data_IF_485164472752
#
_entry.id   IF_485164472752
#
_cell.length_a   1.000
_cell.length_b   1.000
_cell.length_c   1.000
_cell.angle_alpha   90.00
_cell.angle_beta   90.00
_cell.angle_gamma   90.00
#
_symmetry.space_group_name_H-M   'P 1'
#
loop_
_entity.id
_entity.type
_entity.pdbx_description
1 polymer ?
#
# COMPACT_ATOMS: atom_id res chain seq x y z
N UNK A 1 13.32 12.38 14.99
CA UNK A 1 13.16 10.57 15.30
C UNK A 1 12.33 9.97 14.97
N UNK A 2 12.79 8.83 14.66
CA UNK A 2 12.00 7.50 13.96
C UNK A 2 11.88 6.39 14.28
N UNK A 3 10.74 5.50 14.52
CA UNK A 3 10.52 4.47 14.96
C UNK A 3 11.50 3.34 14.89
N UNK A 4 11.96 2.60 16.01
CA UNK A 4 12.82 1.54 15.93
C UNK A 4 12.46 0.38 16.73
N UNK A 5 13.06 -1.00 16.49
CA UNK A 5 12.29 -1.92 16.75
C UNK A 5 13.08 -2.42 18.29
N UNK A 6 12.88 -2.56 19.24
CA UNK A 6 13.36 -2.75 20.64
C UNK A 6 13.16 -4.33 20.65
N UNK A 7 13.34 -5.04 20.21
CA UNK A 7 13.93 -6.43 19.99
C UNK A 7 15.00 -7.19 19.14
N UNK A 8 15.49 -8.35 19.61
CA UNK A 8 17.00 -8.22 18.44
C UNK A 8 16.42 -9.77 17.97
N UNK A 9 15.00 -10.44 18.16
CA UNK A 9 14.47 -11.07 17.19
C UNK A 9 13.65 -10.99 15.79
N UNK A 10 14.72 -10.42 14.72
CA UNK A 10 14.53 -10.33 13.75
C UNK A 10 14.60 -10.73 12.07
N UNK A 11 15.24 -12.29 12.39
CA UNK A 11 15.25 -13.45 11.83
C UNK A 11 14.33 -13.77 10.46
N UNK A 12 12.91 -13.74 11.18
CA UNK A 12 11.84 -13.96 10.18
C UNK A 12 11.47 -12.97 9.50
N UNK A 13 11.69 -11.29 9.78
CA UNK A 13 11.75 -10.30 8.71
C UNK A 13 12.37 -10.10 8.12
N UNK A 14 14.12 -10.83 8.44
CA UNK A 14 14.66 -10.20 7.34
C UNK A 14 14.91 -11.53 6.00
N UNK A 15 14.27 -12.25 6.81
CA UNK A 15 13.91 -13.67 5.79
C UNK A 15 12.86 -13.68 5.09
N UNK A 16 11.84 -12.49 5.22
CA UNK A 16 10.76 -11.98 4.41
C UNK A 16 11.16 -10.95 3.23
N UNK A 17 11.81 -9.81 4.19
CA UNK A 17 12.52 -9.27 3.27
C UNK A 17 13.44 -9.61 2.37
N UNK A 18 14.26 -10.47 2.45
CA UNK A 18 15.12 -11.27 1.49
C UNK A 18 14.24 -11.98 0.42
N UNK A 19 13.18 -12.65 0.71
CA UNK A 19 12.51 -13.62 -0.22
C UNK A 19 11.55 -12.08 -1.14
N UNK A 20 10.87 -10.77 -0.35
CA UNK A 20 10.06 -10.00 -1.46
C UNK A 20 11.32 -9.35 -2.37
N UNK A 21 12.68 -9.44 -2.00
CA UNK A 21 13.48 -8.57 -2.96
C UNK A 21 13.90 -9.35 -4.43
N UNK A 22 14.16 -10.74 -3.79
CA UNK A 22 14.71 -11.57 -4.87
C UNK A 22 13.30 -12.19 -5.10
N UNK A 23 12.34 -12.29 -5.31
CA UNK A 23 10.50 -12.16 -5.84
C UNK A 23 10.26 -10.97 -6.30
N UNK A 24 10.95 -9.74 -6.18
CA UNK A 24 10.87 -8.60 -6.61
C UNK A 24 9.80 -8.40 -8.05
N UNK A 25 10.11 -8.86 -9.23
CA UNK A 25 9.67 -8.77 -10.83
C UNK A 25 8.14 -9.74 -10.71
N UNK A 26 8.58 -10.81 -10.32
CA UNK A 26 7.39 -11.84 -9.65
C UNK A 26 6.10 -11.73 -9.02
N UNK A 27 6.65 -11.00 -8.21
CA UNK A 27 5.46 -10.32 -6.94
C UNK A 27 4.69 -9.20 -8.17
N UNK A 28 4.95 -8.41 -8.47
CA UNK A 28 5.16 -7.55 -9.50
C UNK A 28 4.41 -7.62 -10.72
N UNK A 29 4.62 -8.55 -11.21
CA UNK A 29 4.16 -9.24 -12.25
C UNK A 29 2.83 -10.08 -12.04
N UNK A 30 2.55 -10.89 -10.68
CA UNK A 30 1.40 -11.22 -10.07
C UNK A 30 0.35 -10.09 -9.54
N UNK A 31 0.49 -8.96 -9.43
CA UNK A 31 -0.31 -8.08 -9.08
C UNK A 31 -0.83 -7.55 -9.74
N UNK A 32 -0.13 -7.42 -10.74
CA UNK A 32 -0.66 -6.77 -12.40
C UNK A 32 -1.16 -8.01 -12.67
N UNK A 33 -1.77 -8.51 -13.07
CA UNK A 33 -2.22 -10.06 -13.81
C UNK A 33 -3.70 -10.29 -12.30
N UNK A 34 -3.54 -10.00 -10.95
CA UNK A 34 -4.65 -9.87 -10.31
C UNK A 34 -5.72 -8.56 -10.34
N UNK A 35 -4.80 -7.30 -10.92
CA UNK A 35 -5.71 -6.11 -10.93
C UNK A 35 -6.87 -6.81 -11.92
N UNK A 36 -6.41 -7.33 -13.26
CA UNK A 36 -6.70 -7.73 -14.28
C UNK A 36 -8.15 -8.26 -13.91
N UNK A 37 -8.05 -9.15 -13.35
CA UNK A 37 -9.21 -9.80 -12.79
C UNK A 37 -9.73 -9.04 -11.56
N UNK A 38 -9.40 -8.40 -10.74
CA UNK A 38 -10.50 -7.49 -9.66
C UNK A 38 -10.07 -6.25 -9.40
N UNK A 39 -10.84 -5.36 -9.85
CA UNK A 39 -10.51 -4.20 -9.61
C UNK A 39 -10.83 -3.41 -8.26
N UNK A 40 -8.94 -3.05 -8.14
CA UNK A 40 -9.08 -2.87 -6.83
C UNK A 40 -9.89 -1.00 -6.34
N UNK A 41 -10.38 -0.56 -5.17
CA UNK A 41 -10.98 0.09 -4.65
C UNK A 41 -10.72 1.66 -5.29
N UNK A 42 -10.74 2.70 -4.81
CA UNK A 42 -10.57 3.79 -5.35
C UNK A 42 -9.61 4.57 -4.46
N UNK A 43 -9.62 4.06 -3.16
CA UNK A 43 -8.61 4.35 -2.03
C UNK A 43 -8.31 3.42 -1.14
N UNK A 44 -7.68 3.16 -0.43
CA UNK A 44 -7.76 2.74 1.60
C UNK A 44 -6.49 2.65 1.75
N UNK A 45 -6.44 2.18 3.41
CA UNK A 45 -5.36 2.10 3.96
C UNK A 45 -5.31 1.08 4.85
N UNK A 46 -4.30 0.25 4.82
CA UNK A 46 -4.25 -0.54 5.44
C UNK A 46 -3.10 -0.57 7.30
N UNK A 47 -3.61 -1.00 7.55
CA UNK A 47 -2.58 -1.05 9.47
C UNK A 47 -1.56 -2.20 9.36
N UNK A 48 -0.55 -1.83 9.58
CA UNK A 48 0.54 -2.84 9.84
C UNK A 48 1.07 -3.20 11.06
N UNK A 49 1.51 -4.24 11.58
CA UNK A 49 1.93 -4.66 12.89
C UNK A 49 3.11 -5.39 12.80
N UNK A 50 4.79 -4.53 12.78
CA UNK A 50 5.65 -5.41 12.86
C UNK A 50 6.23 -5.94 14.33
N UNK A 51 6.88 -6.96 14.51
CA UNK A 51 6.94 -7.50 15.78
C UNK A 51 8.18 -8.30 15.40
N UNK A 52 8.89 -8.15 14.52
CA UNK A 52 10.38 -9.02 14.34
C UNK A 52 10.16 -10.32 14.01
N UNK A 53 9.55 -10.90 13.79
CA UNK A 53 9.08 -12.42 13.76
C UNK A 53 7.81 -12.79 12.96
N UNK A 54 6.92 -11.55 12.97
CA UNK A 54 6.23 -11.63 11.89
C UNK A 54 6.04 -10.07 11.40
N UNK A 55 5.05 -9.75 10.14
CA UNK A 55 4.62 -8.49 9.59
C UNK A 55 3.32 -9.28 9.40
N UNK A 56 2.21 -8.27 9.76
CA UNK A 56 1.00 -9.17 8.97
C UNK A 56 -0.20 -7.08 9.43
N UNK A 57 -0.94 -7.41 8.32
CA UNK A 57 -2.06 -6.73 7.97
C UNK A 57 -3.10 -6.95 9.13
N UNK A 58 -3.62 -5.62 9.97
CA UNK A 58 -4.08 -5.62 11.25
C UNK A 58 -5.78 -4.98 11.28
N UNK A 59 -5.95 -4.67 10.30
CA UNK A 59 -7.18 -3.27 9.83
C UNK A 59 -6.77 -3.10 7.98
N UNK A 60 -8.29 -2.98 7.50
CA UNK A 60 -8.39 -2.66 6.22
C UNK A 60 -9.19 -1.55 6.30
N UNK A 61 -8.85 -0.17 5.81
CA UNK A 61 -9.70 0.76 5.91
C UNK A 61 -10.49 1.08 4.48
N UNK A 62 -11.36 1.11 3.67
CA UNK A 62 -12.00 1.65 2.38
C UNK A 62 -12.26 3.02 2.48
N UNK A 63 -12.59 3.74 4.11
CA UNK A 63 -12.66 5.17 3.81
C UNK A 63 -11.65 5.86 4.72
N UNK A 64 -10.31 5.54 4.51
CA UNK A 64 -9.75 6.40 5.41
C UNK A 64 -9.80 7.66 5.91
N UNK A 65 -9.46 8.28 6.92
CA UNK A 65 -9.62 9.82 7.51
C UNK A 65 -8.84 10.31 7.69
N UNK A 66 -7.25 9.54 7.27
CA UNK A 66 -6.02 10.38 7.44
C UNK A 66 -4.96 11.08 6.16
N UNK A 67 -5.59 11.27 5.24
CA UNK A 67 -5.06 12.23 4.47
C UNK A 67 -3.86 13.13 4.65
N UNK A 68 -4.45 14.54 5.92
CA UNK A 68 -3.62 15.66 6.72
C UNK A 68 -2.53 14.61 6.90
N UNK A 69 -2.19 13.14 7.28
CA UNK A 69 -1.36 12.72 7.91
C UNK A 69 0.04 12.62 6.57
N UNK A 70 -0.33 12.12 4.93
CA UNK A 70 0.49 12.31 4.06
C UNK A 70 1.72 13.62 3.81
N UNK A 71 3.00 12.69 4.21
CA UNK A 71 3.85 13.58 3.74
C UNK A 71 3.66 14.60 2.45
N UNK A 72 3.87 15.79 2.60
CA UNK A 72 3.04 16.91 1.52
C UNK A 72 3.91 17.03 0.63
N UNK A 73 5.68 16.64 0.41
CA UNK A 73 6.68 15.66 -1.06
C UNK A 73 5.95 15.11 -1.71
N UNK A 74 5.30 14.56 -1.61
CA UNK A 74 4.51 13.18 -2.27
C UNK A 74 3.00 13.80 -2.98
N UNK A 75 2.73 14.94 -2.83
CA UNK A 75 1.79 14.95 -3.20
C UNK A 75 1.63 14.96 -4.49
N UNK A 76 2.34 15.34 -5.27
CA UNK A 76 2.21 14.82 -7.13
C UNK A 76 1.84 13.85 -7.06
N UNK A 77 2.43 12.41 -6.43
CA UNK A 77 2.67 11.23 -6.69
C UNK A 77 0.74 10.85 -5.91
N UNK A 78 0.28 11.22 -5.14
CA UNK A 78 -0.86 11.25 -4.87
C UNK A 78 -2.05 11.66 -6.16
N UNK A 79 -1.92 12.82 -6.46
CA UNK A 79 -2.63 13.58 -7.55
C UNK A 79 -2.61 12.68 -8.64
N UNK A 80 -1.65 11.98 -9.11
CA UNK A 80 -1.33 11.12 -10.24
C UNK A 80 -2.19 9.45 -9.68
N UNK A 81 -2.27 8.92 -8.50
CA UNK A 81 -2.95 7.82 -8.44
C UNK A 81 -4.17 8.06 -8.19
N UNK A 82 -4.91 8.98 -7.77
CA UNK A 82 -6.04 9.41 -7.76
C UNK A 82 -6.49 9.88 -9.34
N UNK A 83 -5.85 10.35 -9.82
CA UNK A 83 -6.22 10.83 -11.42
C UNK A 83 -6.32 9.16 -12.11
N UNK A 84 -5.34 8.28 -11.94
CA UNK A 84 -5.45 6.72 -12.43
C UNK A 84 -7.17 6.08 -11.98
N UNK A 85 -7.32 6.12 -10.42
CA UNK A 85 -8.57 5.63 -9.91
C UNK A 85 -9.75 6.41 -10.65
N UNK A 86 -9.77 7.12 -10.99
CA UNK A 86 -11.01 8.38 -11.50
C UNK A 86 -11.22 7.86 -12.93
N UNK A 87 -9.88 7.64 -13.90
CA UNK A 87 -9.69 7.15 -15.66
C UNK A 87 -10.72 5.94 -15.66
N UNK A 88 -10.23 5.24 -14.14
CA UNK A 88 -10.40 3.19 -14.21
C UNK A 88 -11.91 2.96 -13.53
N UNK A 89 -12.80 4.03 -12.76
CA UNK A 89 -13.35 3.91 -11.93
C UNK A 89 -14.60 4.90 -12.45
N UNK A 90 -14.74 5.93 -12.81
CA UNK A 90 -15.40 6.80 -13.28
C UNK A 90 -15.15 7.58 -14.56
N UNK A 91 -14.67 7.36 -15.82
CA UNK A 91 -13.77 8.26 -16.58
C UNK A 91 -14.39 8.78 -17.12
N UNK A 92 -16.05 9.15 -16.93
CA UNK A 92 -16.39 10.51 -17.44
C UNK A 92 -16.85 11.55 -16.51
N UNK A 93 -16.95 11.05 -15.17
CA UNK A 93 -17.10 12.03 -14.26
C UNK A 93 -16.11 13.74 -14.41
N UNK A 94 -17.29 14.85 -14.47
CA UNK A 94 -16.91 15.82 -14.59
C UNK A 94 -16.95 16.47 -12.77
N UNK A 95 -17.73 15.72 -12.11
CA UNK A 95 -18.02 16.60 -10.70
C UNK A 95 -17.56 14.81 -9.84
N UNK A 96 -17.17 15.34 -8.58
CA UNK A 96 -17.47 14.46 -7.69
C UNK A 96 -18.39 15.24 -5.75
N UNK A 97 -19.67 14.14 -5.93
CA UNK A 97 -20.19 14.62 -4.36
C UNK A 97 -19.54 14.65 -3.48
#
# INVERSE_FOLDING_TARGET
MIPHLTTALTGPLQDLERRILDGSSAIEHWFRTQWQEHTPPFYGSVDLRNSGFKLAPVDMNLFPGGFNNLNPAFQPLCVQAAMSAIEKICPDARNLL
#
